data_IF_902237079018
#
_entry.id   IF_902237079018
#
_cell.length_a   1.000
_cell.length_b   1.000
_cell.length_c   1.000
_cell.angle_alpha   90.00
_cell.angle_beta   90.00
_cell.angle_gamma   90.00
#
_symmetry.space_group_name_H-M   'P 1'
#
loop_
_entity.id
_entity.type
_entity.pdbx_description
1 polymer ?
#
# COMPACT_ATOMS: atom_id res chain seq x y z
N UNK A 1 -5.71 -3.61 -19.05
CA UNK A 1 -4.68 -3.02 -18.06
C UNK A 1 -4.23 -3.77 -17.59
N UNK A 2 -2.99 -3.64 -16.76
CA UNK A 2 -2.29 -5.03 -16.39
C UNK A 2 -2.76 -4.94 -14.67
N UNK A 3 -2.64 -5.99 -14.30
CA UNK A 3 -3.66 -6.60 -13.03
C UNK A 3 -2.79 -6.40 -11.73
N UNK A 4 -3.27 -5.09 -11.84
CA UNK A 4 -2.48 -4.06 -10.67
C UNK A 4 -2.91 -4.53 -9.29
N UNK A 5 -2.07 -4.93 -8.63
CA UNK A 5 -2.26 -5.34 -6.94
C UNK A 5 -2.75 -4.40 -6.18
N UNK A 6 -3.77 -4.74 -5.42
CA UNK A 6 -4.56 -4.04 -4.31
C UNK A 6 -3.28 -2.96 -3.64
N UNK A 7 -2.47 -2.93 -3.61
CA UNK A 7 -1.55 -1.74 -2.41
C UNK A 7 -1.41 -0.79 -3.31
N UNK A 8 -0.82 -0.92 -4.68
CA UNK A 8 -0.55 0.07 -5.72
C UNK A 8 -1.64 0.84 -6.08
N UNK A 9 -3.45 -0.07 -6.17
CA UNK A 9 -4.19 0.26 -6.15
C UNK A 9 -4.79 1.95 -4.99
N UNK A 10 -4.25 1.07 -3.84
CA UNK A 10 -4.42 2.26 -2.64
C UNK A 10 -3.54 3.47 -2.73
N UNK A 11 -2.51 2.85 -3.01
CA UNK A 11 -1.42 4.16 -3.70
C UNK A 11 -1.90 5.11 -3.91
N UNK A 12 -2.66 4.78 -5.69
CA UNK A 12 -3.21 5.65 -6.75
C UNK A 12 -4.40 6.51 -6.13
N UNK A 13 -5.03 5.66 -4.86
CA UNK A 13 -5.94 6.35 -4.58
C UNK A 13 -5.82 8.02 -3.73
N UNK A 14 -4.32 7.45 -3.05
CA UNK A 14 -4.16 8.28 -1.91
C UNK A 14 -3.25 9.88 -2.77
N UNK A 15 -3.21 9.82 -4.24
CA UNK A 15 -3.11 11.22 -5.09
C UNK A 15 -3.77 12.04 -4.57
N UNK A 16 -3.33 13.50 -4.40
CA UNK A 16 -3.81 14.65 -4.15
C UNK A 16 -3.87 14.40 -2.44
N UNK A 17 -3.42 13.80 -1.91
CA UNK A 17 -3.57 13.84 -0.17
C UNK A 17 -1.50 13.99 0.66
N UNK A 18 -1.75 14.64 1.90
CA UNK A 18 -0.70 14.06 2.08
C UNK A 18 -0.06 12.70 2.45
N UNK A 19 0.91 12.83 2.39
CA UNK A 19 1.30 11.24 2.83
C UNK A 19 2.89 11.27 3.52
N UNK A 20 3.04 10.62 3.97
CA UNK A 20 4.76 10.53 4.89
C UNK A 20 5.38 8.92 3.49
N UNK A 21 6.62 9.14 3.36
CA UNK A 21 7.50 8.18 2.77
C UNK A 21 8.58 8.14 3.35
N UNK A 22 9.13 6.95 4.23
CA UNK A 22 10.54 6.28 4.58
C UNK A 22 11.09 5.64 3.56
N UNK A 23 12.39 5.84 3.28
CA UNK A 23 13.28 5.99 2.52
C UNK A 23 14.19 4.71 3.29
N UNK A 24 14.63 3.98 2.58
CA UNK A 24 16.13 2.66 3.41
C UNK A 24 17.04 3.35 3.65
N UNK A 25 17.03 4.56 2.52
CA UNK A 25 18.57 5.32 3.65
C UNK A 25 18.44 5.76 4.92
N UNK A 26 16.92 5.91 5.50
CA UNK A 26 16.30 6.28 6.92
C UNK A 26 16.06 7.61 6.73
N UNK A 27 15.67 8.27 5.60
CA UNK A 27 15.32 9.52 5.39
C UNK A 27 14.12 9.78 5.22
N UNK A 28 13.14 10.42 5.80
CA UNK A 28 11.87 10.83 5.83
C UNK A 28 11.08 11.73 4.75
N UNK A 29 10.13 11.99 3.73
CA UNK A 29 9.52 12.77 3.09
C UNK A 29 7.88 12.47 3.33
N UNK A 30 7.70 13.62 4.28
CA UNK A 30 6.29 14.30 4.10
C UNK A 30 5.73 15.33 3.27
N UNK A 31 5.11 14.85 2.76
CA UNK A 31 4.17 15.71 1.57
C UNK A 31 3.11 15.46 0.75
N UNK A 32 2.17 16.30 -0.35
CA UNK A 32 1.51 16.21 -0.76
C UNK A 32 1.69 14.91 -2.46
N UNK A 33 1.25 14.27 -2.22
CA UNK A 33 1.42 13.24 -3.40
C UNK A 33 0.80 13.35 -4.46
N UNK A 34 1.54 13.95 -5.40
CA UNK A 34 1.12 14.58 -6.73
C UNK A 34 0.74 13.74 -7.95
N UNK A 35 1.90 12.33 -7.89
CA UNK A 35 1.90 11.35 -8.71
C UNK A 35 2.59 10.27 -8.34
N UNK A 36 2.08 8.95 -8.54
CA UNK A 36 2.89 7.57 -8.45
C UNK A 36 2.77 6.80 -9.49
N UNK A 37 3.55 6.03 -9.55
CA UNK A 37 3.70 5.20 -10.75
C UNK A 37 3.23 3.95 -10.13
N UNK A 38 3.22 2.75 -11.52
CA UNK A 38 3.04 1.15 -11.01
C UNK A 38 4.50 0.60 -10.06
N UNK A 39 5.88 1.27 -10.48
CA UNK A 39 7.11 0.87 -10.02
C UNK A 39 7.50 1.79 -8.43
N UNK A 40 6.17 2.08 -8.25
CA UNK A 40 6.27 3.18 -6.50
C UNK A 40 7.05 4.50 -6.93
N UNK A 41 7.23 4.71 -8.13
CA UNK A 41 8.02 6.02 -8.08
C UNK A 41 6.76 7.08 -8.27
N UNK A 42 7.05 8.50 -7.04
CA UNK A 42 6.47 9.19 -6.50
C UNK A 42 7.02 10.64 -7.08
N UNK A 43 6.29 11.52 -7.06
CA UNK A 43 6.10 13.04 -7.23
C UNK A 43 5.84 13.21 -6.08
N UNK A 44 6.13 14.41 -5.03
CA UNK A 44 5.82 15.10 -3.95
C UNK A 44 5.83 16.33 -4.05
N UNK A 45 5.03 17.35 -3.27
CA UNK A 45 4.92 18.42 -3.13
C UNK A 45 5.00 19.24 -1.57
N UNK A 46 5.46 20.52 -1.68
CA UNK A 46 5.14 20.72 -0.38
C UNK A 46 6.28 20.12 1.16
N UNK A 47 7.38 19.92 0.36
CA UNK A 47 7.75 18.71 0.81
C UNK A 47 8.66 18.88 2.32
N UNK A 48 8.44 18.48 3.01
CA UNK A 48 9.26 18.31 4.78
C UNK A 48 10.07 17.06 4.57
N UNK A 49 11.34 17.14 4.79
CA UNK A 49 12.45 15.94 4.25
C UNK A 49 12.97 16.07 6.04
N UNK A 50 12.76 14.96 6.58
CA UNK A 50 13.90 14.91 7.27
C UNK A 50 14.77 13.88 7.47
N UNK A 51 15.98 14.09 7.26
CA UNK A 51 17.24 13.70 7.25
C UNK A 51 17.21 12.38 8.19
N UNK A 52 18.47 11.56 8.21
CA UNK A 52 18.78 10.56 9.15
C UNK A 52 19.14 11.42 10.43
N UNK A 53 20.08 12.47 10.49
CA UNK A 53 20.79 13.10 11.56
C UNK A 53 19.66 13.89 12.66
N UNK A 54 18.07 13.61 12.24
CA UNK A 54 17.16 14.55 12.29
C UNK A 54 17.25 16.21 11.70
N UNK A 55 17.72 16.10 10.83
CA UNK A 55 17.69 17.55 9.97
C UNK A 55 16.48 17.63 9.29
N UNK A 56 15.93 18.92 9.50
CA UNK A 56 14.85 19.22 8.94
C UNK A 56 15.05 20.35 7.58
N UNK A 57 14.35 19.83 6.75
CA UNK A 57 14.17 20.57 5.27
C UNK A 57 13.12 20.76 4.17
N UNK A 58 12.81 21.98 3.72
CA UNK A 58 11.65 21.98 3.21
C UNK A 58 12.64 22.10 1.91
N UNK A 59 11.75 21.41 0.74
CA UNK A 59 11.58 21.50 -0.87
C UNK A 59 10.24 21.53 -1.08
N UNK A 60 10.38 22.32 -2.63
CA UNK A 60 8.81 22.53 -2.95
C UNK A 60 8.71 21.75 -3.56
N UNK A 61 9.66 20.57 -4.60
CA UNK A 61 8.83 19.27 -5.11
C UNK A 61 10.15 18.27 -5.16
N UNK A 62 9.59 16.96 -5.01
CA UNK A 62 10.80 15.90 -4.49
C UNK A 62 10.35 14.98 -5.65
N UNK A 63 11.06 14.42 -6.35
CA UNK A 63 10.83 12.91 -7.16
C UNK A 63 11.19 11.83 -5.91
N UNK A 64 10.72 10.80 -5.54
CA UNK A 64 11.19 9.67 -5.12
C UNK A 64 11.47 8.54 -6.12
N UNK A 65 12.46 7.69 -6.14
CA UNK A 65 12.50 6.41 -6.60
C UNK A 65 11.79 5.44 -6.07
N UNK A 66 10.90 4.60 -6.79
CA UNK A 66 10.17 3.21 -5.49
C UNK A 66 10.83 2.14 -5.30
N UNK A 67 11.77 2.10 -6.09
CA UNK A 67 13.04 1.13 -5.63
C UNK A 67 13.79 1.34 -4.05
N UNK A 68 13.59 2.78 -4.07
CA UNK A 68 14.15 2.98 -2.76
C UNK A 68 13.05 3.62 -1.19
N UNK A 69 11.99 3.13 -1.55
CA UNK A 69 11.21 3.35 -0.58
C UNK A 69 11.19 2.32 0.40
N UNK A 70 10.83 2.00 1.35
CA UNK A 70 11.05 1.50 2.47
C UNK A 70 9.49 1.10 3.20
N UNK A 71 8.66 1.99 3.62
CA UNK A 71 6.91 2.03 3.33
C UNK A 71 6.64 3.39 3.34
N UNK A 72 5.50 3.22 3.11
CA UNK A 72 4.55 4.62 3.03
C UNK A 72 3.23 4.57 4.26
N UNK A 73 3.00 5.89 4.45
CA UNK A 73 1.80 5.92 5.56
C UNK A 73 1.37 7.04 4.70
N UNK A 74 -0.01 6.55 4.55
CA UNK A 74 -1.17 6.90 4.26
C UNK A 74 -2.22 7.50 4.82
N UNK A 75 -2.94 8.20 4.48
CA UNK A 75 -4.18 9.08 5.06
C UNK A 75 -5.23 8.25 5.97
N UNK A 76 -5.51 8.62 6.87
CA UNK A 76 -6.76 7.51 7.89
C UNK A 76 -7.80 7.36 7.13
N UNK A 77 -8.30 8.54 6.08
CA UNK A 77 -9.71 8.20 5.49
C UNK A 77 -9.05 7.60 4.39
N UNK A 78 -8.15 6.70 3.70
CA UNK A 78 -8.08 5.46 3.28
C UNK A 78 -8.84 4.19 4.08
N UNK A 79 -8.54 4.16 4.84
CA UNK A 79 -8.62 3.16 6.32
C UNK A 79 -10.36 2.59 5.40
N UNK A 80 -10.98 2.90 4.86
CA UNK A 80 -12.38 2.12 4.59
C UNK A 80 -12.44 2.15 2.98
N UNK A 81 -11.49 2.85 2.33
CA UNK A 81 -11.36 2.44 0.78
C UNK A 81 -12.03 1.13 0.34
N UNK A 82 -12.79 0.91 -0.87
CA UNK A 82 -13.16 -0.06 -1.50
C UNK A 82 -12.51 -1.25 -1.67
N UNK A 83 -11.16 -0.25 -2.08
CA UNK A 83 -10.16 -1.72 -2.44
C UNK A 83 -9.90 -2.43 -1.06
N UNK A 84 -9.96 -1.89 0.57
CA UNK A 84 -9.68 -2.91 1.39
C UNK A 84 -11.67 -3.72 1.57
N UNK A 85 -12.68 -3.48 0.83
CA UNK A 85 -13.54 -4.07 0.90
C UNK A 85 -13.31 -5.48 0.21
N UNK A 86 -12.79 -5.39 -1.02
CA UNK A 86 -12.62 -6.59 -2.39
C UNK A 86 -11.30 -7.86 -1.29
N UNK A 87 -10.21 -7.03 -0.56
CA UNK A 87 -9.48 -8.09 0.29
C UNK A 87 -10.57 -9.14 1.32
N UNK A 88 -11.32 -7.93 1.87
CA UNK A 88 -12.35 -8.76 3.49
C UNK A 88 -13.47 -10.09 1.97
N UNK A 89 -13.27 -9.74 0.81
CA UNK A 89 -14.23 -10.78 0.25
C UNK A 89 -13.62 -11.74 -0.34
N UNK A 90 -12.18 -11.22 -0.28
CA UNK A 90 -11.29 -12.65 -0.91
C UNK A 90 -10.80 -13.39 -0.44
N UNK A 91 -10.57 -13.25 1.35
CA UNK A 91 -10.48 -13.80 2.99
C UNK A 91 -11.91 -14.85 2.92
N UNK A 92 -13.20 -13.71 2.87
CA UNK A 92 -14.27 -15.20 3.35
C UNK A 92 -14.51 -16.11 2.22
N UNK A 93 -13.54 -16.00 0.59
CA UNK A 93 -14.22 -17.00 -0.20
C UNK A 93 -13.09 -17.69 -0.07
N UNK A 94 -11.59 -17.39 0.50
CA UNK A 94 -10.74 -18.27 0.59
C UNK A 94 -10.77 -19.42 2.08
N UNK A 95 -11.77 -18.89 3.30
CA UNK A 95 -12.20 -19.47 3.78
C UNK A 95 -13.11 -20.48 3.93
N UNK A 96 -14.02 -20.12 3.27
CA UNK A 96 -15.05 -21.42 2.75
C UNK A 96 -14.66 -21.83 1.69
N UNK A 97 -13.96 -22.25 1.08
CA UNK A 97 -13.11 -23.15 -0.04
C UNK A 97 -12.53 -23.86 1.07
N UNK A 98 -11.60 -23.42 1.85
CA UNK A 98 -11.13 -24.16 2.86
C UNK A 98 -11.80 -25.12 3.44
N UNK A 99 -13.16 -24.41 3.99
CA UNK A 99 -13.82 -25.04 4.53
C UNK A 99 -14.05 -26.21 4.07
N UNK A 100 -14.76 -25.99 2.98
CA UNK A 100 -15.56 -26.85 1.91
C UNK A 100 -14.66 -28.58 1.50
N UNK A 101 -13.07 -28.02 1.09
CA UNK A 101 -12.52 -28.74 0.56
C UNK A 101 -11.87 -29.83 2.11
N UNK A 102 -11.97 -29.42 3.61
CA UNK A 102 -11.97 -30.28 4.76
C UNK A 102 -12.57 -31.28 4.64
N UNK A 103 -14.02 -30.34 4.57
CA UNK A 103 -15.75 -31.50 4.94
C UNK A 103 -15.48 -32.72 3.99
N UNK A 104 -15.15 -32.28 2.58
CA UNK A 104 -14.99 -33.37 1.65
C UNK A 104 -14.22 -34.45 1.80
N UNK A 105 -13.03 -33.68 2.14
CA UNK A 105 -12.15 -34.83 2.54
C UNK A 105 -12.36 -35.71 4.13
N UNK A 106 -12.85 -35.36 4.73
CA UNK A 106 -13.67 -35.99 6.36
C UNK A 106 -14.05 -37.13 5.65
N UNK A 107 -15.40 -36.66 4.78
CA UNK A 107 -16.25 -37.31 4.21
C UNK A 107 -15.86 -38.93 3.59
N UNK A 108 -14.72 -38.43 2.54
CA UNK A 108 -13.84 -39.81 1.99
C UNK A 108 -13.39 -40.84 3.08
N UNK A 109 -12.86 -40.40 3.61
CA UNK A 109 -12.00 -41.04 4.84
C UNK A 109 -13.20 -41.80 5.97
N UNK A 110 -14.37 -41.21 6.09
CA UNK A 110 -15.20 -42.41 6.82
C UNK A 110 -16.17 -43.65 5.77
N UNK A 111 -16.05 -43.21 4.30
CA UNK A 111 -17.03 -44.27 3.54
C UNK A 111 -16.14 -45.31 2.95
N UNK A 112 -14.61 -45.85 3.67
CA UNK A 112 -13.78 -46.36 2.85
C UNK A 112 -13.28 -46.93 4.03
#
# INVERSE_FOLDING_TARGET
MSNIGIPIKLLYEAEGMKVTVEMKSGEIYRGLLLNAEDTMNMTLSEVVRTGRNGQVTKHSTVYLRGSGIRFIALPDLLRNAPAFKKVASMKAKMEAERAANASAGAKRKRDG
#
